data_IF_249389462346
#
_entry.id   IF_249389462346
#
_cell.length_a   1.000
_cell.length_b   1.000
_cell.length_c   1.000
_cell.angle_alpha   90.00
_cell.angle_beta   90.00
_cell.angle_gamma   90.00
#
_symmetry.space_group_name_H-M   'P 1'
#
loop_
_entity.id
_entity.type
_entity.pdbx_description
1 polymer ?
#
# COMPACT_ATOMS: atom_id res chain seq x y z
N UNK A 1 -11.16 0.60 1.24
CA UNK A 1 -11.43 -0.74 0.34
C UNK A 1 -12.04 0.48 -0.82
N UNK A 2 -11.92 0.02 -2.32
CA UNK A 2 -11.71 1.85 -2.92
C UNK A 2 -12.86 1.18 -3.69
N UNK A 3 -13.96 0.96 -3.78
CA UNK A 3 -14.87 0.72 -4.87
C UNK A 3 -15.38 2.00 -5.83
N UNK A 4 -14.94 1.77 -7.14
CA UNK A 4 -15.67 2.34 -8.37
C UNK A 4 -16.70 1.77 -9.18
N UNK A 5 -17.72 2.52 -8.76
CA UNK A 5 -18.84 1.97 -9.20
C UNK A 5 -18.88 0.99 -10.50
N UNK A 6 -18.11 2.00 -11.57
CA UNK A 6 -17.83 1.50 -13.03
C UNK A 6 -16.74 0.01 -13.29
N UNK A 7 -16.11 -0.31 -12.21
CA UNK A 7 -15.09 -1.24 -12.59
C UNK A 7 -15.23 -2.70 -12.33
N UNK A 8 -15.65 -3.58 -13.39
CA UNK A 8 -16.09 -4.91 -13.29
C UNK A 8 -14.97 -6.19 -12.07
N UNK A 9 -13.66 -5.40 -12.01
CA UNK A 9 -12.68 -6.16 -11.19
C UNK A 9 -13.55 -6.00 -10.33
N UNK A 10 -13.20 -7.77 -9.50
CA UNK A 10 -13.56 -8.49 -8.66
C UNK A 10 -12.76 -8.35 -7.41
N UNK A 11 -13.70 -7.98 -6.30
CA UNK A 11 -12.86 -8.10 -4.66
C UNK A 11 -12.07 -9.47 -4.71
N UNK A 12 -11.05 -9.59 -3.74
CA UNK A 12 -10.69 -11.00 -3.30
C UNK A 12 -9.58 -10.75 -2.22
N UNK A 13 -10.54 -12.03 -1.62
CA UNK A 13 -9.31 -11.85 -0.39
C UNK A 13 -8.74 -13.39 -0.31
N UNK A 14 -7.40 -13.40 -0.67
CA UNK A 14 -6.23 -14.32 -0.84
C UNK A 14 -5.84 -15.11 0.60
N UNK A 15 -6.21 -16.01 1.39
CA UNK A 15 -4.85 -16.49 2.71
C UNK A 15 -4.32 -17.70 1.85
N UNK A 16 -2.95 -17.97 1.98
CA UNK A 16 -1.96 -18.87 1.30
C UNK A 16 -0.95 -19.22 2.22
N UNK A 17 -0.90 -20.67 2.45
CA UNK A 17 -0.68 -22.00 3.34
C UNK A 17 0.90 -22.61 2.96
N UNK A 18 1.21 -22.75 3.69
CA UNK A 18 2.63 -23.20 3.90
C UNK A 18 2.70 -24.74 3.85
N UNK A 19 2.72 -25.59 2.71
CA UNK A 19 2.21 -26.62 2.22
C UNK A 19 3.74 -27.64 3.44
N UNK A 20 4.34 -26.71 3.96
CA UNK A 20 5.43 -27.21 4.61
C UNK A 20 5.22 -27.60 6.19
N UNK A 21 3.93 -27.06 6.44
CA UNK A 21 3.31 -26.68 8.05
C UNK A 21 2.02 -28.06 8.16
N UNK A 22 2.56 -28.64 8.58
CA UNK A 22 1.63 -29.82 9.09
C UNK A 22 0.66 -29.47 10.52
N UNK A 23 -0.05 -28.69 10.44
CA UNK A 23 -1.02 -28.05 10.98
C UNK A 23 -2.57 -28.27 10.82
N UNK A 24 -3.08 -29.45 11.21
CA UNK A 24 -4.85 -29.75 10.66
C UNK A 24 -5.65 -28.77 10.93
N UNK A 25 -5.30 -27.85 11.72
CA UNK A 25 -6.06 -26.64 11.61
C UNK A 25 -6.18 -25.43 11.30
N UNK A 26 -4.83 -24.88 10.57
CA UNK A 26 -4.25 -24.33 9.44
C UNK A 26 -5.79 -23.62 8.37
N UNK A 27 -5.79 -24.77 7.95
CA UNK A 27 -6.86 -24.54 6.81
C UNK A 27 -8.07 -23.93 7.64
N UNK A 28 -8.88 -24.79 8.75
CA UNK A 28 -10.02 -24.64 9.33
C UNK A 28 -9.51 -22.50 10.21
N UNK A 29 -8.54 -22.17 10.50
CA UNK A 29 -8.38 -20.96 10.31
C UNK A 29 -8.28 -19.89 9.00
N UNK A 30 -8.28 -20.54 8.04
CA UNK A 30 -7.36 -19.56 7.24
C UNK A 30 -9.36 -19.33 6.82
N UNK A 31 -10.06 -20.31 6.49
CA UNK A 31 -11.43 -20.66 6.10
C UNK A 31 -12.21 -19.60 6.68
N UNK A 32 -12.22 -19.34 7.88
CA UNK A 32 -12.69 -18.56 9.10
C UNK A 32 -12.38 -17.16 9.14
N UNK A 33 -11.41 -16.80 8.61
CA UNK A 33 -10.76 -15.31 8.60
C UNK A 33 -11.43 -14.99 7.36
N UNK A 34 -11.15 -15.77 5.94
CA UNK A 34 -12.03 -15.46 4.88
C UNK A 34 -13.55 -14.69 4.97
N UNK A 35 -14.14 -15.96 5.59
CA UNK A 35 -15.53 -15.52 5.75
C UNK A 35 -15.66 -14.85 6.66
N UNK A 36 -15.01 -14.37 7.50
CA UNK A 36 -14.86 -13.03 8.65
C UNK A 36 -14.80 -12.02 7.52
N UNK A 37 -13.68 -11.68 6.36
CA UNK A 37 -14.03 -10.54 5.62
C UNK A 37 -14.60 -10.26 4.73
N UNK A 38 -15.15 -11.56 3.94
CA UNK A 38 -16.49 -11.78 2.79
C UNK A 38 -17.80 -11.04 4.09
N UNK A 39 -18.05 -11.98 5.38
CA UNK A 39 -19.16 -10.93 6.34
C UNK A 39 -18.88 -9.31 5.98
N UNK A 40 -17.52 -8.98 6.38
CA UNK A 40 -17.51 -7.45 6.63
C UNK A 40 -17.44 -6.76 5.09
N UNK A 41 -17.51 -7.45 3.90
CA UNK A 41 -17.44 -7.26 2.52
C UNK A 41 -19.03 -6.46 2.13
N UNK A 42 -19.22 -7.66 2.49
CA UNK A 42 -21.07 -7.72 2.28
C UNK A 42 -21.41 -6.85 2.77
N UNK A 43 -20.99 -6.70 4.17
CA UNK A 43 -22.10 -5.35 5.08
C UNK A 43 -21.69 -3.96 4.25
N UNK A 44 -21.00 -3.83 3.34
CA UNK A 44 -20.93 -2.20 2.02
C UNK A 44 -21.07 -3.23 1.13
N UNK A 45 -21.95 -3.99 0.97
CA UNK A 45 -23.01 -4.53 -0.57
C UNK A 45 -21.46 -4.86 -1.64
N UNK A 46 -20.22 -5.23 -1.24
CA UNK A 46 -19.22 -5.95 -2.11
C UNK A 46 -18.98 -7.38 -1.67
N UNK A 47 -19.15 -7.74 -3.11
CA UNK A 47 -18.78 -9.69 -3.30
C UNK A 47 -17.45 -9.27 -2.91
N UNK A 48 -17.06 -10.15 -2.34
CA UNK A 48 -15.43 -10.63 -2.09
C UNK A 48 -15.50 -12.12 -2.57
N UNK A 49 -14.42 -12.42 -3.37
CA UNK A 49 -14.07 -13.74 -4.06
C UNK A 49 -13.15 -14.36 -2.93
N UNK A 50 -13.18 -15.05 -2.19
CA UNK A 50 -12.53 -16.13 -1.20
C UNK A 50 -11.88 -17.22 -2.31
N UNK A 51 -10.37 -16.39 -1.88
CA UNK A 51 -9.49 -17.47 -2.00
C UNK A 51 -8.41 -18.16 -1.41
N UNK A 52 -8.26 -19.65 -0.97
CA UNK A 52 -7.69 -20.57 -0.02
C UNK A 52 -6.36 -21.13 -1.60
N UNK A 53 -4.92 -21.03 -1.50
CA UNK A 53 -3.70 -21.62 -1.88
C UNK A 53 -2.91 -22.42 -0.95
N UNK A 54 -2.67 -23.40 -1.50
CA UNK A 54 -1.49 -24.09 -1.02
C UNK A 54 0.07 -23.64 -1.59
N UNK A 55 0.89 -23.60 -1.46
CA UNK A 55 2.11 -23.50 -1.59
C UNK A 55 3.39 -23.15 -0.68
N UNK A 56 4.30 -23.91 -1.60
CA UNK A 56 6.18 -24.00 -0.40
C UNK A 56 6.45 -22.14 0.01
N UNK A 57 5.96 -21.67 -1.01
CA UNK A 57 6.04 -19.93 -1.28
C UNK A 57 5.08 -19.15 -0.99
N UNK A 58 4.67 -18.85 -0.27
CA UNK A 58 3.54 -17.62 0.01
C UNK A 58 3.66 -16.59 -1.00
N UNK A 59 4.83 -15.91 -0.86
CA UNK A 59 4.94 -14.69 -2.04
C UNK A 59 4.87 -15.30 -3.60
N UNK A 60 4.89 -16.38 -4.25
CA UNK A 60 5.06 -17.34 -4.85
C UNK A 60 3.17 -17.00 -5.39
N UNK A 61 2.96 -17.83 -4.73
CA UNK A 61 0.94 -18.02 -4.46
C UNK A 61 0.23 -16.60 -4.63
N UNK A 62 0.97 -15.44 -4.09
CA UNK A 62 0.07 -13.97 -4.20
C UNK A 62 0.64 -13.73 -5.73
N UNK A 63 1.35 -13.55 -6.07
CA UNK A 63 2.34 -13.21 -7.35
C UNK A 63 1.11 -14.13 -8.49
N UNK A 64 1.28 -15.42 -8.76
CA UNK A 64 0.46 -15.82 -9.28
C UNK A 64 -1.27 -16.04 -8.70
N UNK A 65 -1.39 -15.67 -8.40
CA UNK A 65 -2.82 -15.15 -8.08
C UNK A 65 -3.49 -13.83 -8.29
N UNK A 66 -2.27 -13.26 -8.35
CA UNK A 66 -2.10 -11.92 -8.68
C UNK A 66 -2.19 -11.40 -10.33
N UNK A 67 -1.40 -12.62 -11.17
CA UNK A 67 -1.56 -12.70 -12.23
C UNK A 67 -2.85 -13.58 -13.00
N UNK A 68 -3.13 -14.41 -12.45
CA UNK A 68 -4.55 -15.21 -12.95
C UNK A 68 -5.81 -14.47 -12.81
N UNK A 69 -5.64 -13.78 -12.08
CA UNK A 69 -7.11 -12.73 -11.71
C UNK A 69 -7.21 -11.59 -12.22
N UNK A 70 -5.94 -10.92 -13.09
CA UNK A 70 -5.34 -9.78 -13.22
C UNK A 70 -5.68 -8.76 -12.60
N UNK A 71 -5.11 -8.90 -11.70
CA UNK A 71 -5.02 -8.12 -9.93
C UNK A 71 -4.41 -6.93 -10.51
N UNK A 72 -4.96 -5.60 -9.88
CA UNK A 72 -4.64 -4.58 -10.55
C UNK A 72 -3.48 -3.40 -8.92
N UNK A 73 -4.13 -4.32 -8.02
CA UNK A 73 -3.62 -3.87 -6.62
C UNK A 73 -3.64 -4.91 -5.64
N UNK A 74 -2.65 -5.11 -4.64
CA UNK A 74 -2.31 -5.97 -3.60
C UNK A 74 -2.37 -5.03 -2.33
N UNK A 75 -3.07 -5.21 -1.14
CA UNK A 75 -3.35 -4.57 -0.51
C UNK A 75 -3.37 -6.05 0.71
N UNK A 76 -1.81 -5.53 1.58
CA UNK A 76 -1.46 -6.31 2.57
C UNK A 76 -0.77 -5.86 4.19
N UNK A 77 -1.16 -6.30 5.08
CA UNK A 77 -0.77 -5.93 6.04
C UNK A 77 0.74 -6.24 6.58
N UNK A 78 1.54 -5.15 7.35
CA UNK A 78 2.53 -5.24 7.69
C UNK A 78 3.06 -6.22 8.60
N UNK A 79 3.37 -7.67 7.97
CA UNK A 79 3.86 -8.42 8.79
C UNK A 79 5.73 -8.27 9.44
N UNK A 80 5.77 -8.43 10.89
CA UNK A 80 7.05 -8.02 11.36
C UNK A 80 7.38 -9.45 11.58
N UNK A 81 8.26 -9.26 11.22
CA UNK A 81 9.96 -10.66 11.51
C UNK A 81 10.44 -10.27 12.29
N UNK A 82 10.92 -10.90 13.37
CA UNK A 82 11.61 -10.79 14.25
C UNK A 82 12.81 -9.91 14.30
N UNK A 83 13.56 -9.99 12.91
CA UNK A 83 14.48 -9.44 13.00
C UNK A 83 14.75 -8.07 12.55
N UNK A 84 15.27 -7.35 13.12
CA UNK A 84 15.21 -5.78 12.70
C UNK A 84 15.72 -5.57 10.91
N UNK A 85 16.36 -6.69 10.46
CA UNK A 85 17.02 -6.43 9.23
C UNK A 85 15.90 -6.76 7.93
N UNK A 86 14.92 -7.25 8.29
CA UNK A 86 14.05 -7.33 7.39
C UNK A 86 12.60 -6.75 7.83
N UNK A 87 12.36 -5.38 7.58
CA UNK A 87 11.18 -5.06 7.98
C UNK A 87 9.66 -4.87 7.31
N UNK A 88 10.09 -5.68 6.36
CA UNK A 88 8.96 -5.93 5.14
C UNK A 88 8.26 -7.21 5.87
N UNK A 89 9.47 -7.96 5.88
CA UNK A 89 9.21 -9.21 6.07
C UNK A 89 9.46 -9.90 4.96
N UNK A 90 10.24 -11.33 5.12
CA UNK A 90 10.80 -12.06 4.09
C UNK A 90 9.34 -11.94 2.72
N UNK A 91 7.86 -12.51 3.15
CA UNK A 91 7.33 -12.95 2.29
C UNK A 91 7.12 -11.38 1.28
N UNK A 92 6.89 -10.08 1.93
CA UNK A 92 6.35 -8.95 1.12
C UNK A 92 7.68 -8.20 0.54
N UNK A 93 8.88 -8.24 0.82
CA UNK A 93 10.02 -8.60 0.32
C UNK A 93 10.37 -9.13 -1.28
N UNK A 94 10.18 -10.48 -0.98
CA UNK A 94 9.96 -11.51 -2.31
C UNK A 94 9.11 -11.42 -3.20
N UNK A 95 7.71 -10.65 -2.84
CA UNK A 95 6.63 -10.54 -3.78
C UNK A 95 6.68 -9.11 -4.43
N UNK A 96 7.55 -7.99 -3.82
CA UNK A 96 7.59 -6.71 -4.28
C UNK A 96 8.63 -7.10 -5.30
N UNK A 97 9.62 -8.49 -5.25
CA UNK A 97 10.61 -8.82 -6.58
C UNK A 97 9.69 -9.50 -7.58
N UNK A 98 8.94 -10.37 -7.10
CA UNK A 98 8.33 -10.89 -7.93
C UNK A 98 6.97 -10.80 -9.06
N UNK A 99 6.77 -9.53 -8.11
CA UNK A 99 5.03 -9.09 -9.13
C UNK A 99 5.31 -7.17 -9.22
N UNK A 100 5.07 -6.84 -10.53
CA UNK A 100 5.05 -5.44 -10.88
C UNK A 100 3.27 -4.83 -10.38
N UNK A 101 2.78 -5.62 -10.08
CA UNK A 101 1.39 -4.81 -9.20
C UNK A 101 1.29 -3.75 -8.29
N UNK A 102 0.41 -2.97 -8.10
CA UNK A 102 0.98 -1.47 -7.12
C UNK A 102 0.43 -2.55 -5.93
N UNK A 103 1.33 -2.40 -4.93
CA UNK A 103 1.11 -3.07 -3.78
C UNK A 103 0.99 -1.82 -2.32
N UNK A 104 -0.05 -1.88 -1.76
CA UNK A 104 -0.03 -1.53 -0.39
C UNK A 104 0.14 -1.93 0.21
N UNK A 105 1.13 -1.84 1.65
CA UNK A 105 1.59 -2.46 3.02
C UNK A 105 1.03 -1.28 4.04
N UNK A 106 0.06 -1.90 4.56
CA UNK A 106 -0.83 -1.47 5.48
C UNK A 106 -0.69 -2.08 7.34
N UNK A 107 -0.40 -0.32 8.00
CA UNK A 107 -0.39 -0.73 9.14
C UNK A 107 -1.40 0.17 9.92
N UNK A 108 -2.42 -1.08 10.02
CA UNK A 108 -3.73 -0.25 11.00
C UNK A 108 -3.23 -0.06 12.61
N UNK A 109 -3.46 1.18 12.97
CA UNK A 109 -3.63 1.49 14.58
C UNK A 109 -5.00 1.38 15.24
N UNK A 110 -5.15 2.50 14.08
CA UNK A 110 -6.84 3.19 14.45
C UNK A 110 -7.81 2.83 13.44
N UNK A 111 -9.10 2.06 13.59
CA UNK A 111 -10.13 2.48 12.59
C UNK A 111 -9.95 3.57 11.46
N UNK A 112 -10.35 3.38 10.05
CA UNK A 112 -9.89 4.06 9.15
C UNK A 112 -11.14 5.34 9.52
N UNK A 113 -12.35 5.15 9.90
CA UNK A 113 -13.54 6.50 9.93
C UNK A 113 -12.91 7.44 11.40
N UNK A 114 -11.69 7.42 12.07
CA UNK A 114 -11.01 8.33 12.87
C UNK A 114 -10.16 8.82 12.36
N UNK A 115 -9.53 8.73 11.54
CA UNK A 115 -8.28 9.39 10.76
C UNK A 115 -9.21 10.44 9.94
N UNK A 116 -8.46 12.00 10.25
CA UNK A 116 -9.00 13.47 9.88
C UNK A 116 -8.05 13.72 9.00
N UNK A 117 -6.67 12.90 8.64
CA UNK A 117 -5.77 14.04 7.57
C UNK A 117 -5.48 12.53 7.01
N UNK A 118 -5.13 12.39 5.34
CA UNK A 118 -3.96 11.88 5.09
C UNK A 118 -2.91 12.27 4.58
N UNK A 119 -2.40 12.41 5.19
CA UNK A 119 -0.15 12.79 4.63
C UNK A 119 0.38 12.00 3.78
N UNK A 120 0.64 12.74 2.59
CA UNK A 120 1.00 12.05 1.20
C UNK A 120 2.25 12.34 1.13
N UNK A 121 3.39 11.57 1.13
CA UNK A 121 4.56 12.05 0.90
C UNK A 121 5.11 11.18 -0.41
N UNK A 122 5.39 12.03 -1.16
CA UNK A 122 5.89 11.89 -2.39
C UNK A 122 7.32 12.09 -3.17
N UNK A 123 8.26 11.08 -3.50
CA UNK A 123 9.54 11.63 -4.01
C UNK A 123 9.70 11.92 -5.12
N UNK A 124 10.66 13.13 -5.27
CA UNK A 124 10.95 13.05 -6.76
C UNK A 124 10.78 12.24 -7.47
N UNK A 125 10.48 12.89 -8.92
CA UNK A 125 10.02 12.08 -9.95
C UNK A 125 9.20 10.90 -10.21
N UNK A 126 8.66 11.04 -9.08
CA UNK A 126 7.47 9.77 -9.01
C UNK A 126 6.34 10.01 -10.26
N UNK A 127 5.74 11.16 -10.11
CA UNK A 127 5.22 11.52 -11.88
C UNK A 127 5.56 10.98 -13.00
N UNK A 128 6.69 10.14 -12.85
CA UNK A 128 7.12 10.11 -13.85
C UNK A 128 7.14 8.10 -14.43
N UNK A 129 6.82 7.91 -13.17
CA UNK A 129 6.24 6.59 -12.84
C UNK A 129 5.13 5.99 -13.14
N UNK A 130 5.27 5.02 -13.88
CA UNK A 130 4.17 3.78 -13.92
C UNK A 130 2.50 4.06 -12.71
N UNK A 131 1.63 4.47 -13.06
CA UNK A 131 0.41 4.36 -11.92
C UNK A 131 0.71 5.35 -11.48
N UNK A 132 1.05 6.26 -11.48
CA UNK A 132 1.18 7.62 -9.94
C UNK A 132 0.12 8.16 -9.82
N UNK A 133 -0.73 8.34 -11.07
CA UNK A 133 -1.64 9.04 -10.97
C UNK A 133 -3.31 7.95 -10.71
N UNK A 134 -2.75 6.69 -10.74
CA UNK A 134 -4.03 5.35 -10.05
C UNK A 134 -3.67 5.88 -8.75
N UNK A 135 -2.25 5.02 -8.22
CA UNK A 135 -2.74 5.18 -6.32
C UNK A 135 -3.46 6.72 -5.99
N UNK A 136 -3.22 7.62 -6.28
CA UNK A 136 -2.84 9.47 -5.92
C UNK A 136 -4.59 9.30 -6.33
N UNK A 137 -5.25 9.00 -7.32
CA UNK A 137 -6.71 8.96 -7.28
C UNK A 137 -7.48 8.50 -6.56
N UNK A 138 -7.10 6.78 -6.17
CA UNK A 138 -7.39 6.12 -4.85
C UNK A 138 -7.38 6.59 -3.46
N UNK A 139 -6.03 7.47 -3.29
CA UNK A 139 -6.32 8.14 -2.22
C UNK A 139 -6.94 9.64 -2.49
N UNK A 140 -7.58 10.33 -3.33
CA UNK A 140 -8.45 10.87 -3.34
C UNK A 140 -10.27 10.79 -3.22
N UNK A 141 -9.95 9.39 -3.69
CA UNK A 141 -11.31 8.70 -3.67
C UNK A 141 -11.45 8.39 -2.17
N UNK A 142 -10.45 7.70 -1.50
CA UNK A 142 -10.53 7.36 0.08
C UNK A 142 -10.98 8.97 1.13
N UNK A 143 -10.55 9.58 0.77
CA UNK A 143 -10.45 10.97 1.31
C UNK A 143 -11.99 11.55 1.04
N UNK A 144 -12.32 11.96 -0.03
CA UNK A 144 -14.04 11.73 -0.74
C UNK A 144 -14.97 11.23 0.23
N UNK A 145 -14.69 10.04 0.54
CA UNK A 145 -15.60 9.24 0.46
C UNK A 145 -15.80 8.97 2.60
N UNK A 146 -14.21 9.36 3.23
CA UNK A 146 -14.52 9.50 3.78
C UNK A 146 -14.53 10.63 4.86
N UNK A 147 -14.35 11.95 4.11
CA UNK A 147 -14.77 13.14 4.57
C UNK A 147 -13.18 13.72 5.03
N UNK A 148 -12.58 13.15 5.06
CA UNK A 148 -10.79 13.38 5.28
C UNK A 148 -10.30 14.47 4.63
N UNK A 149 -9.60 15.22 5.15
CA UNK A 149 -8.26 16.23 4.49
C UNK A 149 -7.01 15.10 3.78
N UNK A 150 -6.20 15.59 3.04
CA UNK A 150 -5.18 15.28 2.27
C UNK A 150 -4.35 16.66 2.33
N UNK A 151 -3.26 15.92 3.03
CA UNK A 151 -2.10 17.01 2.79
C UNK A 151 -0.85 16.16 2.16
N UNK A 152 -0.30 16.93 0.98
CA UNK A 152 0.52 16.45 0.21
C UNK A 152 2.20 17.16 0.49
N UNK A 153 2.56 16.07 0.59
CA UNK A 153 4.32 16.75 0.97
C UNK A 153 5.45 16.31 -0.76
N UNK A 154 5.79 17.32 -1.28
CA UNK A 154 6.36 16.44 -2.45
C UNK A 154 7.33 17.74 -2.82
N UNK A 155 8.18 17.56 -3.77
CA UNK A 155 8.95 18.54 -4.81
C UNK A 155 8.17 19.01 -5.99
N UNK A 156 8.24 20.65 -5.76
CA UNK A 156 8.13 21.71 -6.84
C UNK A 156 7.21 21.53 -8.48
N UNK A 157 8.63 20.20 -8.86
CA UNK A 157 7.61 19.51 -9.84
C UNK A 157 6.77 18.78 -9.98
N UNK A 158 6.63 17.92 -8.76
CA UNK A 158 5.69 16.95 -8.68
C UNK A 158 4.18 17.99 -8.17
N UNK A 159 4.59 19.25 -7.37
CA UNK A 159 3.30 19.50 -6.92
C UNK A 159 2.63 20.20 -8.41
N UNK A 160 3.35 21.23 -9.04
CA UNK A 160 2.78 21.36 -10.42
C UNK A 160 2.16 20.26 -11.34
N UNK A 161 3.06 19.12 -11.41
CA UNK A 161 1.92 18.18 -12.13
C UNK A 161 1.15 18.04 -11.33
N UNK A 162 0.55 18.35 -10.02
CA UNK A 162 -0.80 17.16 -9.47
C UNK A 162 -2.11 18.25 -9.31
N UNK A 163 -1.23 19.76 -9.61
CA UNK A 163 -1.99 20.81 -9.50
C UNK A 163 -3.50 20.81 -10.18
N UNK A 164 -3.31 20.52 -11.18
CA UNK A 164 -4.31 20.33 -12.18
C UNK A 164 -5.67 19.16 -12.10
N UNK A 165 -4.84 17.98 -11.08
CA UNK A 165 -5.74 17.01 -10.40
C UNK A 165 -6.22 17.10 -9.14
N UNK A 166 -5.90 18.26 -8.48
CA UNK A 166 -6.37 18.97 -7.34
C UNK A 166 -7.90 19.69 -7.20
N UNK A 167 -7.22 20.94 -8.65
CA UNK A 167 -8.54 21.50 -8.59
C UNK A 167 -9.83 20.51 -9.05
N UNK A 168 -9.84 19.28 -9.58
CA UNK A 168 -11.08 18.26 -9.65
C UNK A 168 -11.14 17.50 -8.89
N UNK A 169 -10.61 17.40 -7.48
CA UNK A 169 -11.27 16.48 -6.47
C UNK A 169 -12.36 17.37 -5.86
N UNK A 170 -12.96 16.96 -5.06
CA UNK A 170 -14.05 17.47 -4.19
C UNK A 170 -13.56 17.45 -2.82
N UNK A 171 -12.38 16.39 -2.36
CA UNK A 171 -11.91 16.59 -1.25
C UNK A 171 -11.05 17.27 -1.21
N UNK A 172 -10.80 18.12 -0.15
CA UNK A 172 -9.31 19.35 0.79
C UNK A 172 -8.47 18.75 0.79
N UNK A 173 -7.40 19.35 -0.28
CA UNK A 173 -6.35 19.04 -0.59
C UNK A 173 -5.46 20.33 -0.69
N UNK A 174 -4.35 20.22 0.45
CA UNK A 174 -3.31 21.01 0.82
C UNK A 174 -1.89 20.57 0.23
N UNK A 175 -1.63 21.36 0.02
CA UNK A 175 -0.04 21.18 -0.99
C UNK A 175 0.99 21.71 -0.03
N UNK A 176 2.55 21.08 0.50
CA UNK A 176 3.57 21.30 1.04
C UNK A 176 4.74 21.09 0.05
N UNK A 177 5.82 22.05 0.14
CA UNK A 177 7.00 21.79 -0.65
C UNK A 177 7.92 20.80 0.48
N UNK A 178 8.54 20.15 0.00
CA UNK A 178 9.12 19.12 0.57
C UNK A 178 10.41 18.23 -0.45
N UNK A 179 11.46 18.78 -0.23
CA UNK A 179 12.17 18.14 -1.39
C UNK A 179 13.32 17.27 -0.54
N UNK A 180 13.43 17.74 1.21
CA UNK A 180 15.07 16.78 1.58
C UNK A 180 13.80 15.35 2.42
N UNK A 181 14.41 14.37 2.29
CA UNK A 181 14.00 13.20 2.72
C UNK A 181 14.76 12.76 3.66
N UNK A 182 15.83 13.83 4.37
CA UNK A 182 16.65 13.56 5.49
C UNK A 182 15.96 14.79 6.75
N UNK A 183 14.88 14.81 6.00
CA UNK A 183 14.30 16.12 6.86
C UNK A 183 12.56 15.09 7.33
N UNK A 184 12.47 13.99 6.80
CA UNK A 184 11.27 13.21 6.96
C UNK A 184 11.39 13.35 8.80
N UNK A 185 11.92 12.61 9.67
CA UNK A 185 12.03 12.47 10.98
C UNK A 185 11.68 13.67 11.33
N UNK A 186 11.62 14.65 11.51
CA UNK A 186 11.04 16.13 11.85
C UNK A 186 9.70 16.00 11.03
N UNK A 187 9.30 15.86 10.55
CA UNK A 187 7.92 15.94 9.74
C UNK A 187 7.23 14.43 10.69
N UNK A 188 7.79 13.24 11.03
CA UNK A 188 7.10 12.68 11.40
C UNK A 188 6.26 12.67 12.91
N UNK A 189 7.55 13.61 13.65
CA UNK A 189 7.28 14.41 14.97
C UNK A 189 6.03 14.59 15.01
N UNK A 190 5.87 15.15 14.03
CA UNK A 190 4.55 16.57 13.98
C UNK A 190 2.92 16.00 13.55
N UNK A 191 3.48 14.53 13.51
CA UNK A 191 1.80 13.84 13.07
C UNK A 191 0.94 13.79 14.12
N UNK A 192 -0.23 13.98 14.35
CA UNK A 192 -1.40 13.79 15.34
C UNK A 192 -1.06 12.41 14.91
N UNK A 193 -1.91 11.77 16.21
CA UNK A 193 -2.73 10.70 16.55
C UNK A 193 -3.82 10.11 15.35
N UNK A 194 -4.56 10.82 14.88
CA UNK A 194 -5.45 11.24 14.01
C UNK A 194 -5.39 11.15 12.42
N UNK A 195 -3.58 10.97 12.16
CA UNK A 195 -3.04 11.30 10.95
C UNK A 195 -2.68 9.93 10.73
N UNK A 196 -2.83 9.62 8.94
CA UNK A 196 -2.61 8.19 8.34
C UNK A 196 -1.56 8.75 7.69
N UNK A 197 -0.90 7.97 7.77
CA UNK A 197 0.95 8.77 6.66
C UNK A 197 0.91 7.53 5.84
N UNK A 198 0.84 7.94 4.28
CA UNK A 198 1.13 7.46 3.06
C UNK A 198 2.21 7.88 2.49
N UNK A 199 3.59 6.79 2.26
CA UNK A 199 4.07 7.30 1.82
C UNK A 199 4.66 6.77 0.25
N UNK A 200 4.75 7.27 -0.48
CA UNK A 200 5.50 6.96 -1.55
C UNK A 200 6.19 6.04 -1.87
N UNK A 201 6.66 4.62 -2.02
CA UNK A 201 8.23 4.05 -2.04
C UNK A 201 8.45 3.59 -3.32
N UNK A 202 9.85 4.10 -3.31
CA UNK A 202 10.33 3.38 -4.83
C UNK A 202 11.02 2.12 -5.18
N UNK A 203 11.45 1.40 -5.87
CA UNK A 203 12.07 0.24 -6.15
C UNK A 203 13.69 0.78 -6.73
N UNK A 204 14.53 0.17 -5.83
CA UNK A 204 16.32 0.73 -6.54
C UNK A 204 16.39 1.10 -7.79
N UNK A 205 16.13 0.55 -8.77
CA UNK A 205 16.43 0.92 -10.13
C UNK A 205 15.50 2.01 -10.85
N UNK A 206 14.58 2.38 -10.12
CA UNK A 206 13.39 3.21 -10.61
C UNK A 206 13.69 4.96 -10.53
N UNK A 207 13.43 5.64 -11.36
CA UNK A 207 14.01 7.03 -11.34
C UNK A 207 13.39 8.23 -9.96
N UNK A 208 12.21 7.47 -9.28
CA UNK A 208 11.84 7.85 -8.27
C UNK A 208 12.57 7.53 -6.87
N UNK A 209 14.00 6.64 -7.16
CA UNK A 209 14.00 6.10 -5.90
C UNK A 209 15.16 7.34 -5.35
N UNK A 210 15.18 6.92 -4.25
CA UNK A 210 16.40 8.07 -2.91
C UNK A 210 16.65 7.07 -1.89
N UNK A 211 18.34 7.42 -2.16
CA UNK A 211 19.07 6.52 -0.97
C UNK A 211 18.35 6.71 0.80
N UNK A 212 17.43 7.51 0.90
CA UNK A 212 16.89 7.94 2.25
C UNK A 212 15.63 7.24 2.51
N UNK A 213 14.90 6.30 1.15
CA UNK A 213 14.39 5.30 1.38
C UNK A 213 14.60 4.04 2.18
N UNK A 214 15.85 4.10 2.46
CA UNK A 214 16.61 2.89 3.41
C UNK A 214 16.22 3.09 4.67
N UNK A 215 16.52 4.50 4.90
CA UNK A 215 16.31 4.53 6.89
C UNK A 215 14.67 4.95 6.71
N UNK A 216 13.54 4.57 6.14
CA UNK A 216 12.23 4.60 6.20
C UNK A 216 11.77 3.58 7.48
N UNK A 217 12.76 2.31 7.35
CA UNK A 217 12.21 0.95 8.08
C UNK A 217 12.38 1.56 9.65
N UNK A 218 13.69 2.13 9.88
CA UNK A 218 14.24 2.70 11.23
C UNK A 218 12.88 3.72 11.74
N UNK A 219 12.57 4.88 10.83
CA UNK A 219 12.21 5.88 11.05
C UNK A 219 10.46 5.66 11.30
N UNK A 220 9.85 4.40 10.86
CA UNK A 220 8.30 3.99 10.60
C UNK A 220 8.42 3.94 12.44
N UNK A 221 9.63 2.65 12.83
CA UNK A 221 9.67 1.98 14.09
C UNK A 221 10.11 3.08 14.90
N UNK A 222 10.72 3.99 14.86
CA UNK A 222 10.93 5.21 15.72
C UNK A 222 10.16 5.80 16.07
N UNK A 223 9.15 6.76 15.13
CA UNK A 223 7.68 7.87 15.44
C UNK A 223 6.57 7.19 14.95
N UNK A 224 6.90 6.38 14.26
CA UNK A 224 4.89 5.43 14.14
C UNK A 224 4.56 4.43 14.52
N UNK A 225 4.76 3.96 15.87
CA UNK A 225 4.20 3.45 16.82
C UNK A 225 2.18 3.64 17.35
N UNK A 226 2.06 4.80 17.27
CA UNK A 226 0.43 5.44 17.61
C UNK A 226 -0.06 5.76 16.16
N UNK A 227 0.63 5.72 14.93
CA UNK A 227 -0.13 5.73 13.57
C UNK A 227 -0.12 5.11 12.79
N UNK A 228 -1.42 5.15 12.11
CA UNK A 228 -1.43 4.18 10.72
C UNK A 228 -0.60 4.65 9.65
N UNK A 229 -0.07 3.89 8.84
CA UNK A 229 0.35 4.27 8.22
C UNK A 229 0.24 3.02 6.80
N UNK A 230 0.51 3.44 5.25
CA UNK A 230 0.81 2.49 4.66
C UNK A 230 1.78 3.06 3.66
N UNK A 231 2.78 2.14 3.01
CA UNK A 231 3.37 2.43 2.24
C UNK A 231 2.82 1.97 0.87
N UNK A 232 3.48 2.61 -0.63
CA UNK A 232 2.72 2.58 -1.86
C UNK A 232 4.01 1.86 -2.13
N UNK A 233 4.09 0.88 -2.78
CA UNK A 233 4.98 0.48 -3.67
C UNK A 233 4.26 0.42 -5.73
N UNK A 234 4.49 1.70 -6.22
CA UNK A 234 3.82 1.38 -7.63
C UNK A 234 4.00 0.76 -8.51
N UNK A 235 3.46 0.54 -9.37
CA UNK A 235 3.23 -0.39 -10.95
C UNK A 235 4.38 -0.23 -11.37
N UNK A 236 4.78 -1.43 -12.10
CA UNK A 236 5.81 -1.55 -12.64
C UNK A 236 5.77 -1.47 -13.89
N UNK A 237 6.06 -1.29 -14.91
CA UNK A 237 6.33 -1.56 -16.25
C UNK A 237 7.41 -2.34 -16.64
N UNK A 238 6.77 -3.26 -17.56
CA UNK A 238 7.51 -4.65 -18.12
C UNK A 238 7.12 -5.84 -17.16
N UNK A 239 7.60 -6.71 -17.78
CA UNK A 239 7.59 -8.34 -17.10
C UNK A 239 8.44 -8.48 -15.88
N UNK A 240 7.84 -9.27 -14.72
CA UNK A 240 8.82 -9.33 -13.43
C UNK A 240 9.81 -10.09 -14.05
N UNK A 241 9.65 -11.08 -15.16
CA UNK A 241 10.87 -12.06 -15.22
C UNK A 241 12.03 -11.81 -16.05
N UNK A 242 11.38 -10.43 -17.24
CA UNK A 242 12.56 -9.35 -18.08
C UNK A 242 13.89 -9.02 -16.54
N UNK A 243 13.56 -9.04 -15.50
CA UNK A 243 14.58 -8.21 -14.70
C UNK A 243 15.89 -9.00 -14.36
N UNK A 244 15.73 -10.74 -14.88
CA UNK A 244 16.80 -11.69 -14.48
C UNK A 244 17.91 -12.27 -16.17
N UNK A 245 17.02 -11.66 -16.92
CA UNK A 245 18.09 -11.25 -18.23
C UNK A 245 18.54 -9.66 -18.64
#
# INVERSE_FOLDING_TARGET
MLKSKKNHNGFYALHAIDNKVEDSGLEKRARKILETAATAAAASDIYLHELLRYDVNISNAIASVAKEQSITDIVMGLHRDKSPAIFLGKITGDLLGESNVTTYIYKPVQPLATIKRHIVIIPSQAEKEAGFLMWLHKIGNLARNTGTKIVVYAPETTLKYIEPLRRKQTATVETVLFKDWEKLPALLRELRTDDCLWLAMSRRERISYQPAMNKIPAYLDQYLGRNSFVLIYPVQAGDPESRYL
#
